data_IF_192556647106
#
_entry.id   IF_192556647106
#
_cell.length_a   1.000
_cell.length_b   1.000
_cell.length_c   1.000
_cell.angle_alpha   90.00
_cell.angle_beta   90.00
_cell.angle_gamma   90.00
#
_symmetry.space_group_name_H-M   'P 1'
#
loop_
_entity.id
_entity.type
_entity.pdbx_description
1 polymer ?
#
# COMPACT_ATOMS: atom_id res chain seq x y z
N UNK A 1 -10.13 17.62 3.41
CA UNK A 1 -10.19 17.25 2.20
C UNK A 1 -8.73 16.21 2.09
N UNK A 2 -9.34 14.63 1.59
CA UNK A 2 -8.40 13.84 1.90
C UNK A 2 -8.48 13.27 0.47
N UNK A 3 -7.74 13.08 -0.23
CA UNK A 3 -7.14 12.27 -1.29
C UNK A 3 -6.73 11.11 -0.96
N UNK A 4 -7.10 10.03 -1.85
CA UNK A 4 -6.07 8.65 -1.72
C UNK A 4 -5.93 8.11 -3.18
N UNK A 5 -4.77 7.67 -3.29
CA UNK A 5 -3.48 7.40 -4.02
C UNK A 5 -4.49 5.83 -4.36
N UNK A 6 -4.97 5.42 -4.91
CA UNK A 6 -5.51 4.09 -4.98
C UNK A 6 -4.56 3.65 -6.20
N UNK A 7 -4.75 4.10 -6.95
CA UNK A 7 -3.94 3.47 -8.41
C UNK A 7 -3.04 2.81 -8.62
N UNK A 8 -3.15 1.59 -9.06
CA UNK A 8 -2.41 0.50 -8.61
C UNK A 8 -2.46 -0.92 -9.47
N UNK A 9 -1.17 -1.38 -10.05
CA UNK A 9 -0.98 -2.34 -10.95
C UNK A 9 -0.29 -3.15 -11.31
N UNK A 10 -0.12 -4.51 -11.55
CA UNK A 10 0.84 -5.18 -11.20
C UNK A 10 0.74 -6.11 -12.41
N UNK A 11 2.04 -6.50 -13.06
CA UNK A 11 2.94 -7.35 -13.55
C UNK A 11 3.47 -8.01 -13.16
N UNK A 12 3.22 -9.58 -12.80
CA UNK A 12 4.42 -10.55 -12.05
C UNK A 12 5.06 -10.93 -13.30
N UNK A 13 6.49 -11.02 -13.07
CA UNK A 13 7.49 -11.97 -13.75
C UNK A 13 8.66 -11.48 -12.74
N UNK A 14 9.29 -12.90 -13.10
CA UNK A 14 10.88 -13.28 -12.51
C UNK A 14 11.48 -11.73 -12.76
N UNK A 15 12.32 -11.42 -12.05
CA UNK A 15 13.45 -9.73 -12.44
C UNK A 15 14.46 -10.00 -13.76
N UNK A 16 14.51 -10.86 -13.57
CA UNK A 16 15.91 -11.12 -15.21
C UNK A 16 14.85 -11.23 -16.42
N UNK A 17 13.36 -11.29 -16.65
CA UNK A 17 11.99 -11.03 -17.51
C UNK A 17 11.40 -9.90 -17.66
N UNK A 18 11.99 -9.18 -16.88
CA UNK A 18 11.26 -7.92 -16.95
C UNK A 18 11.95 -6.69 -17.93
N UNK A 19 11.05 -6.16 -19.14
CA UNK A 19 11.88 -5.46 -19.97
C UNK A 19 11.39 -3.69 -19.38
N UNK A 20 12.24 -2.91 -20.36
CA UNK A 20 12.48 -1.84 -19.69
C UNK A 20 10.50 -1.22 -19.85
N UNK A 21 9.92 -1.66 -20.81
CA UNK A 21 8.25 -1.38 -20.60
C UNK A 21 7.71 -1.36 -19.46
N UNK A 22 8.00 -3.00 -18.96
CA UNK A 22 7.45 -3.33 -17.51
C UNK A 22 7.84 -2.68 -16.28
N UNK A 23 9.04 -2.47 -16.51
CA UNK A 23 9.73 -1.10 -15.28
C UNK A 23 8.71 0.44 -15.39
N UNK A 24 9.16 0.98 -16.60
CA UNK A 24 8.50 2.02 -17.22
C UNK A 24 6.59 2.24 -16.70
N UNK A 25 6.16 0.78 -16.98
CA UNK A 25 4.35 1.33 -16.78
C UNK A 25 4.51 0.86 -15.29
N UNK A 26 5.29 -0.13 -14.40
CA UNK A 26 5.30 0.10 -13.05
C UNK A 26 5.43 1.34 -12.38
N UNK A 27 6.53 1.68 -12.65
CA UNK A 27 6.72 3.69 -12.13
C UNK A 27 6.06 4.71 -12.36
N UNK A 28 5.27 4.51 -13.82
CA UNK A 28 4.07 5.91 -13.91
C UNK A 28 2.95 5.33 -13.44
N UNK A 29 2.69 4.04 -13.43
CA UNK A 29 1.54 3.85 -13.02
C UNK A 29 1.05 3.83 -11.41
N UNK A 30 2.08 3.05 -10.62
CA UNK A 30 2.18 3.45 -9.54
C UNK A 30 2.81 4.22 -8.26
N UNK A 31 3.58 4.58 -9.02
CA UNK A 31 4.46 5.88 -8.39
C UNK A 31 3.97 6.96 -9.10
N UNK A 32 5.32 7.52 -9.81
CA UNK A 32 5.16 8.90 -11.01
C UNK A 32 3.49 9.48 -11.08
N UNK A 33 2.06 8.85 -10.77
CA UNK A 33 0.64 9.38 -10.73
C UNK A 33 0.41 9.50 -9.43
N UNK A 34 0.62 8.84 -8.30
CA UNK A 34 0.67 9.31 -7.25
C UNK A 34 1.49 10.70 -6.47
N UNK A 35 2.66 10.98 -7.23
CA UNK A 35 3.43 12.10 -6.88
C UNK A 35 2.69 12.88 -7.52
N UNK A 36 2.06 13.17 -8.61
CA UNK A 36 1.81 14.03 -9.49
C UNK A 36 0.58 14.72 -8.95
N UNK A 37 -0.44 13.90 -8.84
CA UNK A 37 -1.50 13.80 -8.17
C UNK A 37 -1.34 14.48 -6.34
N UNK A 38 -0.55 14.13 -5.63
CA UNK A 38 0.04 14.80 -4.47
C UNK A 38 0.21 16.34 -4.44
N UNK A 39 1.02 16.66 -6.09
CA UNK A 39 1.52 17.87 -6.38
C UNK A 39 0.39 18.78 -6.43
N UNK A 40 -0.50 18.28 -7.18
CA UNK A 40 -1.65 18.83 -7.94
C UNK A 40 -2.75 19.60 -6.63
N UNK A 41 -2.83 18.07 -5.52
CA UNK A 41 -3.36 18.23 -4.27
C UNK A 41 -2.96 19.16 -3.35
N UNK A 42 -1.49 19.39 -2.98
CA UNK A 42 -1.09 19.98 -2.35
C UNK A 42 -1.64 21.59 -2.03
N UNK A 43 -2.22 22.40 -2.90
CA UNK A 43 -2.58 24.04 -2.89
C UNK A 43 -4.57 23.94 -2.27
N UNK A 44 -4.75 22.69 -2.28
CA UNK A 44 -6.24 22.67 -2.13
C UNK A 44 -6.07 22.00 -0.39
N UNK A 45 -5.29 21.39 -0.33
CA UNK A 45 -5.51 20.71 0.87
C UNK A 45 -4.99 21.61 2.12
N UNK A 46 -3.43 22.47 1.56
CA UNK A 46 -2.77 23.39 2.18
C UNK A 46 -4.54 24.69 3.04
N UNK A 47 -5.06 25.00 1.61
CA UNK A 47 -6.31 26.01 1.99
C UNK A 47 -7.33 25.46 2.56
N UNK A 48 -7.52 24.25 3.08
CA UNK A 48 -8.48 23.40 3.52
C UNK A 48 -8.24 23.01 5.28
N UNK A 49 -6.69 23.51 5.54
CA UNK A 49 -5.98 23.75 7.11
C UNK A 49 -6.01 22.47 7.47
N UNK A 50 -6.91 21.36 6.94
CA UNK A 50 -7.00 20.24 7.66
C UNK A 50 -6.84 19.32 6.52
N UNK A 51 -5.57 18.68 5.83
CA UNK A 51 -5.30 17.76 5.04
C UNK A 51 -5.05 16.48 4.77
N UNK A 52 -5.45 15.48 4.58
CA UNK A 52 -5.07 14.11 4.39
C UNK A 52 -4.72 13.42 3.29
N UNK A 53 -3.63 12.69 3.15
CA UNK A 53 -3.29 12.60 2.04
C UNK A 53 -2.78 10.70 2.35
N UNK A 54 -3.61 9.99 1.59
CA UNK A 54 -3.35 8.19 1.93
C UNK A 54 -3.09 7.62 0.85
N UNK A 55 -2.10 7.38 0.77
CA UNK A 55 -1.66 6.03 -0.24
C UNK A 55 -1.32 4.63 0.22
N UNK A 56 -2.11 3.88 -0.49
CA UNK A 56 -2.27 2.64 -0.83
C UNK A 56 -0.85 2.08 -1.57
N UNK A 57 -0.01 1.18 -0.48
CA UNK A 57 0.67 0.71 -0.54
C UNK A 57 0.66 -0.56 -0.98
N UNK A 58 1.30 -1.59 -0.32
CA UNK A 58 1.19 -3.10 -0.06
C UNK A 58 2.48 -3.54 0.96
N UNK A 59 2.16 -4.74 1.63
CA UNK A 59 2.99 -5.23 2.16
C UNK A 59 3.76 -5.70 1.58
N UNK A 60 4.32 -5.94 0.20
CA UNK A 60 5.64 -6.29 -0.54
C UNK A 60 6.54 -4.54 -0.66
N UNK A 61 6.04 -3.67 -0.36
CA UNK A 61 6.74 -2.49 0.15
C UNK A 61 7.31 -2.63 1.12
N UNK A 62 7.06 -3.47 2.11
CA UNK A 62 7.39 -3.54 3.59
C UNK A 62 8.10 -4.72 3.76
N UNK A 63 8.13 -5.98 3.20
CA UNK A 63 8.47 -7.45 3.43
C UNK A 63 8.64 -7.90 2.30
N UNK A 64 9.54 -8.76 1.92
CA UNK A 64 9.69 -9.74 0.69
C UNK A 64 8.67 -10.60 0.75
N UNK A 65 7.59 -10.80 -0.32
CA UNK A 65 6.54 -11.57 -0.71
C UNK A 65 7.22 -12.64 -1.90
N UNK A 66 8.64 -12.46 -2.42
CA UNK A 66 8.21 -13.50 -3.74
C UNK A 66 7.93 -12.69 -5.05
N UNK A 67 7.09 -11.74 -5.42
CA UNK A 67 6.25 -11.34 -6.24
C UNK A 67 7.03 -10.63 -7.18
N UNK A 68 6.72 -9.56 -7.67
CA UNK A 68 7.19 -8.72 -8.55
C UNK A 68 8.09 -7.77 -7.89
N UNK A 69 9.58 -7.76 -8.05
CA UNK A 69 10.40 -6.98 -7.96
C UNK A 69 10.34 -5.20 -8.00
N UNK A 70 9.79 -5.21 -9.06
CA UNK A 70 9.29 -3.62 -9.82
C UNK A 70 7.88 -3.27 -9.33
N UNK A 71 7.23 -3.41 -9.08
CA UNK A 71 6.10 -3.32 -8.10
C UNK A 71 5.98 -3.32 -6.28
N UNK A 72 7.09 -4.12 -5.93
CA UNK A 72 7.58 -3.97 -4.67
C UNK A 72 8.35 -2.79 -4.46
N UNK A 73 8.93 -2.50 -5.26
CA UNK A 73 10.06 -1.15 -5.13
C UNK A 73 9.46 -0.15 -5.31
N UNK A 74 8.13 -0.11 -5.68
CA UNK A 74 6.91 1.13 -6.41
C UNK A 74 6.41 1.60 -5.02
N UNK A 75 5.87 0.16 -4.17
CA UNK A 75 5.26 0.23 -2.97
C UNK A 75 6.31 0.99 -1.75
N UNK A 76 7.54 0.23 -1.48
CA UNK A 76 8.40 0.63 -0.86
C UNK A 76 8.71 2.60 -0.82
N UNK A 77 8.62 3.19 -2.26
CA UNK A 77 9.00 4.20 -2.81
C UNK A 77 8.15 4.98 -2.05
N UNK A 78 6.21 4.54 -2.36
CA UNK A 78 4.97 5.43 -1.36
C UNK A 78 5.22 5.47 -0.20
N UNK A 79 5.83 4.34 0.35
CA UNK A 79 6.29 4.42 1.73
C UNK A 79 7.34 5.42 2.44
N UNK A 80 8.24 5.59 1.32
CA UNK A 80 9.00 6.40 1.85
C UNK A 80 8.70 7.93 1.28
N UNK A 81 7.50 7.97 0.65
CA UNK A 81 7.41 9.42 -0.02
C UNK A 81 6.13 9.84 0.95
N UNK A 82 4.95 9.01 1.20
CA UNK A 82 4.24 9.41 2.82
C UNK A 82 5.08 9.62 3.85
N UNK A 83 6.20 8.98 4.25
CA UNK A 83 7.10 10.08 5.50
C UNK A 83 8.18 11.26 5.41
N UNK A 84 8.32 11.41 4.19
CA UNK A 84 8.67 13.35 3.24
C UNK A 84 7.30 13.71 3.16
N UNK A 85 6.80 13.52 2.30
CA UNK A 85 5.77 14.67 2.95
C UNK A 85 4.75 14.62 3.79
N UNK A 86 4.89 14.45 5.41
CA UNK A 86 4.31 14.03 6.09
C UNK A 86 5.25 15.53 6.84
N UNK A 87 6.64 15.16 6.71
CA UNK A 87 7.49 16.37 7.29
C UNK A 87 7.29 17.68 6.65
N UNK A 88 7.34 17.25 5.66
CA UNK A 88 7.33 18.67 4.67
C UNK A 88 6.04 20.07 4.66
N UNK A 89 5.27 18.76 4.93
CA UNK A 89 3.71 19.77 4.72
C UNK A 89 3.10 19.55 5.53
N UNK A 90 3.91 19.22 7.02
CA UNK A 90 3.17 19.55 8.61
C UNK A 90 2.71 20.84 8.92
N UNK A 91 3.82 21.59 8.36
CA UNK A 91 3.82 23.22 8.31
C UNK A 91 2.35 23.52 8.17
N UNK A 92 1.55 23.84 6.77
CA UNK A 92 0.84 23.43 6.05
C UNK A 92 -1.03 22.79 6.45
N UNK A 93 -0.39 21.99 7.40
CA UNK A 93 -2.00 21.75 8.14
C UNK A 93 -1.95 20.19 7.13
N UNK A 94 -1.34 19.60 6.54
CA UNK A 94 -1.57 18.23 5.91
C UNK A 94 -0.55 17.10 6.61
N UNK A 95 -1.48 15.91 6.67
CA UNK A 95 -1.17 14.47 7.28
C UNK A 95 -0.61 13.95 6.06
N UNK A 96 0.17 12.73 5.88
CA UNK A 96 0.30 11.77 4.71
C UNK A 96 0.68 10.53 5.37
N UNK A 97 -0.29 9.31 5.16
CA UNK A 97 -0.13 8.21 5.30
C UNK A 97 0.12 7.28 4.84
N UNK A 98 1.22 6.14 4.57
CA UNK A 98 0.64 5.01 3.62
C UNK A 98 -0.13 3.55 4.47
N UNK A 99 -1.22 3.20 3.81
CA UNK A 99 -1.19 1.97 4.01
C UNK A 99 -0.83 0.85 3.18
N UNK A 100 -0.33 -0.13 4.37
CA UNK A 100 0.33 -1.47 2.89
C UNK A 100 -0.83 -2.90 3.46
N UNK A 101 -2.05 -2.58 2.34
CA UNK A 101 -2.69 -4.24 2.79
C UNK A 101 -1.60 -5.74 2.73
N UNK A 102 -2.24 -6.64 2.61
CA UNK A 102 -1.74 -7.73 1.97
C UNK A 102 -2.58 -7.96 0.56
N UNK A 103 -2.77 -9.41 0.82
CA UNK A 103 -3.51 -9.71 -0.38
C UNK A 103 -5.10 -9.62 0.23
N UNK A 104 -5.97 -9.09 -0.67
CA UNK A 104 -7.57 -8.51 -0.93
C UNK A 104 -7.95 -9.00 -1.91
N UNK A 105 -9.63 -9.76 -1.69
CA UNK A 105 -10.04 -10.18 -2.34
C UNK A 105 -10.80 -8.81 -3.84
N UNK A 106 -10.48 -8.77 -4.29
CA UNK A 106 -10.23 -7.53 -5.39
C UNK A 106 -10.60 -8.34 -6.25
N UNK A 107 -11.24 -7.78 -8.08
CA UNK A 107 -11.00 -8.09 -8.93
C UNK A 107 -9.31 -8.49 -9.72
N UNK A 108 -8.97 -6.99 -9.32
CA UNK A 108 -7.20 -7.93 -9.23
C UNK A 108 -6.71 -9.00 -9.03
N UNK A 109 -6.67 -9.49 -7.60
CA UNK A 109 -6.78 -10.68 -7.30
C UNK A 109 -7.49 -11.77 -8.06
N UNK A 110 -8.93 -11.50 -7.76
CA UNK A 110 -9.98 -12.70 -8.55
C UNK A 110 -9.38 -12.97 -10.49
N UNK A 111 -9.07 -11.91 -10.56
CA UNK A 111 -8.63 -12.42 -12.45
C UNK A 111 -7.00 -12.48 -12.53
N UNK A 112 -6.35 -11.76 -11.81
CA UNK A 112 -4.82 -12.18 -11.73
C UNK A 112 -3.99 -12.77 -11.15
N UNK A 113 -4.10 -13.55 -10.61
CA UNK A 113 -3.85 -14.79 -9.79
C UNK A 113 -4.94 -15.75 -9.87
N UNK A 114 -4.38 -17.03 -10.00
CA UNK A 114 -4.62 -18.60 -9.97
C UNK A 114 -5.07 -18.91 -8.27
N UNK A 115 -5.63 -20.28 -8.45
CA UNK A 115 -6.13 -20.30 -7.28
C UNK A 115 -5.31 -21.26 -5.90
N UNK A 116 -3.86 -21.55 -6.76
CA UNK A 116 -3.21 -22.19 -6.05
C UNK A 116 -2.05 -20.94 -5.05
N UNK A 117 -1.95 -19.95 -6.07
CA UNK A 117 -1.72 -18.60 -5.35
C UNK A 117 -2.88 -18.38 -4.38
N UNK A 118 -3.49 -17.82 -4.61
CA UNK A 118 -4.34 -17.69 -3.73
C UNK A 118 -4.63 -18.62 -2.29
N UNK A 119 -4.48 -20.33 -2.50
CA UNK A 119 -4.33 -20.91 -1.43
C UNK A 119 -3.35 -20.74 -0.56
N UNK A 120 -1.83 -20.66 -1.36
CA UNK A 120 -0.50 -20.25 -0.71
C UNK A 120 -0.94 -18.81 -0.05
N UNK A 121 -1.57 -17.86 -0.12
CA UNK A 121 -1.29 -16.85 0.58
C UNK A 121 -1.94 -17.41 2.11
N UNK A 122 -3.70 -17.96 1.59
CA UNK A 122 -3.95 -17.68 2.47
C UNK A 122 -3.62 -19.15 3.97
N UNK A 123 -2.68 -19.61 3.18
CA UNK A 123 -2.18 -20.55 4.20
C UNK A 123 -0.70 -20.20 4.98
N UNK A 124 -0.41 -19.05 3.87
CA UNK A 124 0.95 -18.59 5.10
C UNK A 124 0.26 -17.00 5.72
N UNK A 125 -1.10 -16.61 5.47
CA UNK A 125 -1.32 -15.70 6.22
C UNK A 125 -1.68 -16.20 8.11
N UNK A 126 -1.03 -15.19 9.07
CA UNK A 126 -1.97 -15.63 10.42
C UNK A 126 -3.30 -15.79 10.39
N UNK A 127 -4.21 -15.12 9.78
CA UNK A 127 -5.51 -14.80 9.78
C UNK A 127 -6.39 -16.10 9.08
N UNK A 128 -5.52 -16.86 7.99
CA UNK A 128 -5.62 -18.09 7.66
C UNK A 128 -6.80 -17.55 6.12
N UNK A 129 -6.72 -16.47 5.81
CA UNK A 129 -7.96 -16.04 4.63
C UNK A 129 -7.47 -14.74 4.20
N UNK A 130 -7.64 -14.05 3.05
CA UNK A 130 -7.57 -13.36 2.25
C UNK A 130 -7.96 -11.75 3.09
N UNK A 131 -7.73 -10.71 2.96
CA UNK A 131 -8.38 -9.51 3.53
C UNK A 131 -9.48 -9.06 2.71
N UNK A 132 -10.50 -8.81 3.06
CA UNK A 132 -11.81 -7.75 2.59
C UNK A 132 -11.40 -6.53 1.81
N UNK A 133 -12.00 -5.63 1.16
CA UNK A 133 -12.00 -4.43 0.80
C UNK A 133 -12.10 -3.39 1.68
N UNK A 134 -13.66 -3.77 2.66
CA UNK A 134 -13.96 -3.28 3.88
C UNK A 134 -12.98 -3.27 4.96
N UNK A 135 -11.89 -4.07 4.94
CA UNK A 135 -11.03 -4.09 6.19
C UNK A 135 -9.87 -2.91 5.47
N UNK A 136 -9.49 -2.69 4.70
CA UNK A 136 -8.85 -1.42 4.18
C UNK A 136 -9.58 -0.11 4.34
N UNK A 137 -10.78 -0.76 3.78
CA UNK A 137 -11.38 0.83 3.41
C UNK A 137 -11.97 1.21 4.83
N UNK A 138 -12.21 0.84 6.01
CA UNK A 138 -12.08 0.85 7.14
C UNK A 138 -11.40 1.69 7.82
N UNK A 139 -10.13 1.38 7.57
CA UNK A 139 -8.95 2.33 8.41
C UNK A 139 -8.74 3.56 7.06
N UNK A 140 -9.11 3.62 6.23
CA UNK A 140 -8.45 4.92 5.05
C UNK A 140 -9.55 5.41 5.67
N UNK A 141 -10.79 5.11 6.04
CA UNK A 141 -12.25 6.57 6.36
C UNK A 141 -11.16 6.99 8.10
N UNK A 142 -11.02 6.30 8.35
CA UNK A 142 -10.58 6.89 10.16
C UNK A 142 -9.70 7.42 9.62
N UNK A 143 -8.46 7.03 9.07
CA UNK A 143 -7.04 8.12 8.97
C UNK A 143 -7.99 9.13 8.20
N UNK A 144 -8.98 9.60 6.88
CA UNK A 144 -9.33 10.55 6.82
C UNK A 144 -9.79 11.45 7.18
N UNK A 145 -10.35 11.54 9.02
CA UNK A 145 -11.31 11.70 9.67
C UNK A 145 -10.14 12.35 11.11
N UNK A 146 -10.88 13.53 11.56
CA UNK A 146 -9.92 14.28 13.03
C UNK A 146 -9.87 13.66 14.03
N UNK A 147 -10.50 12.37 14.53
CA UNK A 147 -9.93 11.34 15.08
C UNK A 147 -8.11 11.18 15.12
N UNK A 148 -8.06 10.91 13.73
CA UNK A 148 -6.54 10.79 13.04
C UNK A 148 -5.31 11.81 13.44
N UNK A 149 -5.77 12.86 14.05
CA UNK A 149 -5.41 14.22 13.85
C UNK A 149 -3.50 14.16 14.33
N UNK A 150 -3.35 12.77 14.78
CA UNK A 150 -2.11 13.28 15.30
C UNK A 150 -0.99 12.07 14.55
N UNK A 151 -1.46 11.35 13.53
CA UNK A 151 -0.97 10.09 13.00
C UNK A 151 -1.06 10.94 11.77
N UNK A 152 0.23 10.63 10.86
CA UNK A 152 1.34 11.30 10.21
C UNK A 152 2.66 10.30 9.99
N UNK A 153 3.03 9.94 8.51
CA UNK A 153 4.19 9.67 8.50
C UNK A 153 4.48 8.00 8.27
N UNK A 154 3.19 7.25 9.01
CA UNK A 154 3.21 6.06 9.25
C UNK A 154 3.00 5.53 7.90
N UNK A 155 3.42 4.21 8.07
CA UNK A 155 2.87 3.01 7.30
C UNK A 155 1.94 1.75 8.05
N UNK A 156 0.69 1.86 7.76
CA UNK A 156 0.08 0.69 8.40
C UNK A 156 -0.12 -0.32 7.98
N UNK A 157 0.22 -1.77 8.49
CA UNK A 157 0.04 -2.69 7.84
C UNK A 157 -1.56 -3.25 7.81
N UNK A 158 -2.44 -3.69 6.79
CA UNK A 158 -3.51 -4.42 6.87
C UNK A 158 -3.61 -5.28 6.08
N UNK A 159 -2.68 -7.07 6.63
CA UNK A 159 -2.32 -8.04 6.37
C UNK A 159 -2.55 -9.44 7.05
N UNK A 160 -3.46 -9.33 8.11
CA UNK A 160 -3.84 -10.38 8.63
C UNK A 160 -2.49 -11.17 9.14
N UNK A 161 -1.87 -10.10 9.73
CA UNK A 161 -0.60 -10.42 10.08
C UNK A 161 1.15 -10.70 9.95
N UNK A 162 0.70 -10.68 8.27
CA UNK A 162 1.80 -11.56 7.57
C UNK A 162 2.88 -10.82 7.55
N UNK A 163 3.18 -9.37 7.94
CA UNK A 163 4.26 -8.67 7.92
C UNK A 163 5.45 -9.15 9.07
N UNK A 164 4.59 -9.62 10.12
CA UNK A 164 5.00 -9.96 11.18
C UNK A 164 5.10 -11.02 12.06
N UNK A 165 5.02 -12.07 10.86
CA UNK A 165 5.07 -13.76 11.22
C UNK A 165 6.12 -13.76 11.32
N UNK A 166 6.96 -14.43 12.08
CA UNK A 166 8.00 -15.03 12.16
C UNK A 166 8.34 -16.80 12.09
N UNK A 167 9.09 -17.06 12.70
CA UNK A 167 9.19 -18.66 12.51
C UNK A 167 7.99 -19.13 13.58
N UNK A 168 7.56 -20.01 12.58
CA UNK A 168 6.08 -20.71 13.60
C UNK A 168 6.89 -22.04 13.27
N UNK A 169 6.91 -22.68 14.81
CA UNK A 169 6.98 -24.06 15.49
C UNK A 169 5.64 -24.39 15.60
N UNK A 170 5.15 -25.62 15.10
CA UNK A 170 3.93 -26.38 15.62
C UNK A 170 4.87 -27.56 16.24
N UNK A 171 4.35 -27.72 17.47
CA UNK A 171 4.83 -28.87 18.21
C UNK A 171 4.02 -29.99 17.58
N UNK A 172 4.59 -31.09 17.23
CA UNK A 172 3.67 -32.47 17.22
C UNK A 172 2.94 -32.65 17.96
N UNK A 173 1.69 -32.91 16.93
CA UNK A 173 0.15 -33.57 17.57
C UNK A 173 0.70 -35.03 18.05
#
# INVERSE_FOLDING_TARGET
MSPINNVGAIRSKPTIENTAEDFSFHISTNLESAYHFSQLAHPLLKSSGCGSIVFISSVTGVVSCGVSSIYSATKGAMNQLARNLACEWASDGIRAIAIAPAVIATPLVEYGFDDEFKKAMESTNPLGRLGKPEEVASLVAFLCMPAASYITGQTICVDGGLSVKGFSYQPHA
#
